data_IF_349308509657
#
_entry.id   IF_349308509657
#
_cell.length_a   1.000
_cell.length_b   1.000
_cell.length_c   1.000
_cell.angle_alpha   90.00
_cell.angle_beta   90.00
_cell.angle_gamma   90.00
#
_symmetry.space_group_name_H-M   'P 1'
#
loop_
_entity.id
_entity.type
_entity.pdbx_description
1 polymer ?
#
# COMPACT_ATOMS: atom_id res chain seq x y z
N UNK A 1 -5.04 5.94 14.09
CA UNK A 1 -4.51 4.68 15.15
C UNK A 1 -2.71 4.55 15.83
N UNK A 2 -2.30 4.21 16.82
CA UNK A 2 -0.77 3.56 16.84
C UNK A 2 -0.65 2.14 16.48
N UNK A 3 0.74 2.12 15.64
CA UNK A 3 1.11 1.23 15.17
C UNK A 3 2.15 0.23 16.35
N UNK A 4 1.85 0.28 17.70
CA UNK A 4 3.03 -0.94 18.08
C UNK A 4 4.10 -1.83 17.13
N UNK A 5 2.89 -2.47 16.23
CA UNK A 5 4.14 -3.17 15.44
C UNK A 5 4.75 -2.87 14.67
N UNK A 6 4.85 -1.39 14.68
CA UNK A 6 6.14 -1.19 13.28
C UNK A 6 6.65 -0.08 14.27
N UNK A 7 6.47 0.84 15.25
CA UNK A 7 6.95 1.61 16.22
C UNK A 7 6.09 3.23 16.36
N UNK A 8 6.25 4.17 17.04
CA UNK A 8 5.30 5.16 16.92
C UNK A 8 5.76 6.26 15.76
N UNK A 9 6.89 5.80 15.23
CA UNK A 9 6.57 6.97 14.05
C UNK A 9 5.78 6.76 12.71
N UNK A 10 5.25 5.46 13.03
CA UNK A 10 4.37 5.10 12.11
C UNK A 10 3.09 5.13 11.78
N UNK A 11 2.99 5.34 13.62
CA UNK A 11 1.22 5.57 14.48
C UNK A 11 0.34 6.66 13.29
N UNK A 12 -0.17 7.30 13.65
CA UNK A 12 -1.54 8.40 12.77
C UNK A 12 -2.44 7.82 12.24
N UNK A 13 -2.37 7.91 10.55
CA UNK A 13 -3.49 8.07 9.47
C UNK A 13 -2.81 6.86 9.13
N UNK A 14 -4.06 5.64 8.67
CA UNK A 14 -3.56 4.68 8.17
C UNK A 14 -4.71 4.49 7.18
N UNK A 15 -4.12 3.84 5.79
CA UNK A 15 -5.15 3.17 4.50
C UNK A 15 -5.33 1.85 4.95
N UNK A 16 -6.98 2.08 4.52
CA UNK A 16 -7.12 0.57 4.51
C UNK A 16 -8.97 1.11 3.38
N UNK A 17 -8.07 -0.13 2.56
CA UNK A 17 -9.15 -0.55 1.20
C UNK A 17 -10.35 -1.35 1.25
N UNK A 18 -11.43 -0.92 0.95
CA UNK A 18 -12.32 -2.07 0.60
C UNK A 18 -12.54 -2.72 -0.26
N UNK A 19 -12.32 -2.09 -1.30
CA UNK A 19 -12.65 -2.31 -3.09
C UNK A 19 -12.00 -3.66 -3.23
N UNK A 20 -12.48 -4.68 -3.80
CA UNK A 20 -12.02 -5.91 -4.37
C UNK A 20 -10.71 -5.85 -5.09
N UNK A 21 -9.41 -4.99 -5.15
CA UNK A 21 -8.98 -4.87 -6.38
C UNK A 21 -7.43 -6.03 -6.89
N UNK A 22 -7.00 -5.81 -5.60
CA UNK A 22 -5.84 -7.27 -5.17
C UNK A 22 -6.40 -8.27 -4.25
N UNK A 23 -5.44 -9.29 -4.13
CA UNK A 23 -5.38 -10.19 -2.79
C UNK A 23 -4.53 -9.93 -2.16
N UNK A 24 -4.44 -10.51 -0.88
CA UNK A 24 -3.50 -9.76 0.07
C UNK A 24 -3.97 -11.55 1.13
N UNK A 25 -2.81 -12.40 0.82
CA UNK A 25 -2.89 -13.89 1.72
C UNK A 25 -4.52 -14.13 1.02
N UNK A 26 -4.41 -14.24 -0.28
CA UNK A 26 -5.63 -14.91 -1.12
C UNK A 26 -7.06 -14.63 -0.64
N UNK A 27 -6.86 -13.53 -0.03
CA UNK A 27 -8.61 -12.71 0.08
C UNK A 27 -8.57 -11.53 0.12
N UNK A 28 -9.30 -10.84 -0.61
CA UNK A 28 -10.01 -9.47 -1.31
C UNK A 28 -9.47 -8.45 0.42
N UNK A 29 -8.58 -7.73 0.68
CA UNK A 29 -8.53 -6.88 1.75
C UNK A 29 -7.56 -6.28 1.35
N UNK A 30 -7.37 -4.75 1.76
CA UNK A 30 -6.29 -4.04 1.79
C UNK A 30 -5.80 -3.31 3.24
N UNK A 31 -4.93 -3.17 3.73
CA UNK A 31 -4.36 -2.60 4.93
C UNK A 31 -4.67 -3.12 6.39
N UNK A 32 -4.47 -2.70 7.04
CA UNK A 32 -3.79 -0.81 7.30
C UNK A 32 -2.56 -0.75 6.90
N UNK A 33 -2.54 0.10 6.04
CA UNK A 33 -1.25 0.71 5.66
C UNK A 33 -0.62 2.13 6.57
N UNK A 34 0.34 2.36 6.81
CA UNK A 34 0.48 3.45 7.97
C UNK A 34 1.05 4.35 6.45
N UNK A 35 0.79 5.86 6.67
CA UNK A 35 0.84 6.44 5.48
C UNK A 35 1.83 6.79 5.48
N UNK A 36 2.64 7.46 7.03
CA UNK A 36 3.96 7.81 6.73
C UNK A 36 4.75 6.40 5.99
N UNK A 37 5.14 5.23 6.34
CA UNK A 37 5.38 4.50 5.44
C UNK A 37 5.29 4.09 3.92
N UNK A 38 4.08 4.50 3.48
CA UNK A 38 3.75 4.79 2.09
C UNK A 38 5.01 5.84 1.75
N UNK A 39 4.45 7.00 2.27
CA UNK A 39 4.65 8.61 1.58
C UNK A 39 6.91 8.37 1.83
N UNK A 40 6.78 7.60 2.89
CA UNK A 40 8.46 7.73 2.78
C UNK A 40 9.09 6.38 1.96
N UNK A 41 8.62 5.36 1.63
CA UNK A 41 8.64 4.73 0.61
C UNK A 41 9.00 3.06 1.26
N UNK A 42 8.66 2.55 2.55
CA UNK A 42 9.17 1.94 3.23
C UNK A 42 7.76 0.95 2.72
N UNK A 43 8.62 0.38 2.05
CA UNK A 43 7.31 -0.58 0.84
C UNK A 43 7.22 -2.15 1.85
N UNK A 44 8.36 -2.41 2.48
CA UNK A 44 8.08 -3.98 3.38
C UNK A 44 7.24 -4.08 4.52
N UNK A 45 6.69 -2.68 5.16
CA UNK A 45 6.10 -2.53 6.61
C UNK A 45 4.64 -3.11 6.18
N UNK A 46 4.05 -4.10 7.17
CA UNK A 46 2.74 -4.35 6.87
C UNK A 46 2.02 -3.13 7.39
N UNK A 47 0.58 -3.46 6.65
CA UNK A 47 0.00 -4.02 5.62
C UNK A 47 0.71 -3.44 4.43
N UNK A 48 0.29 -4.35 3.15
CA UNK A 48 0.24 -4.28 1.76
C UNK A 48 0.81 -2.31 1.35
N UNK A 49 1.73 -2.14 1.87
CA UNK A 49 2.52 -1.12 1.97
C UNK A 49 3.24 -0.58 0.59
N UNK A 50 3.45 -1.97 -0.30
CA UNK A 50 3.75 -1.48 -1.98
C UNK A 50 2.48 -1.43 -2.49
N UNK A 51 1.60 -1.84 -2.62
CA UNK A 51 0.11 -1.88 -2.90
C UNK A 51 -0.71 -0.59 -2.93
N UNK A 52 0.05 0.13 -2.08
CA UNK A 52 -1.03 1.13 -1.89
C UNK A 52 -0.08 2.29 -2.42
N UNK A 53 1.28 2.14 -2.32
CA UNK A 53 2.28 3.06 -2.70
C UNK A 53 2.26 3.20 -4.77
N UNK A 54 1.92 2.00 -4.55
CA UNK A 54 1.55 1.92 -6.46
C UNK A 54 0.29 2.40 -6.58
N UNK A 55 -0.51 2.32 -6.29
CA UNK A 55 -1.64 3.31 -6.31
C UNK A 55 -1.61 5.18 -6.66
N UNK A 56 -0.62 5.57 -6.19
CA UNK A 56 -0.05 6.74 -5.71
C UNK A 56 1.06 7.34 -6.79
N UNK A 57 1.64 6.60 -6.86
CA UNK A 57 3.24 6.40 -7.36
C UNK A 57 3.74 5.75 -8.57
N UNK A 58 2.84 4.47 -9.32
CA UNK A 58 3.05 3.75 -10.17
C UNK A 58 3.14 4.84 -11.40
N UNK A 59 4.25 4.74 -12.17
CA UNK A 59 4.56 4.87 -13.37
C UNK A 59 3.44 4.84 -14.40
N UNK A 60 3.34 5.29 -15.76
CA UNK A 60 2.15 4.79 -16.69
C UNK A 60 3.05 4.73 -17.58
N UNK A 61 3.37 3.38 -18.57
CA UNK A 61 4.19 3.10 -19.68
C UNK A 61 2.96 3.35 -20.97
N UNK A 62 3.52 3.50 -21.65
CA UNK A 62 2.24 3.61 -23.03
C UNK A 62 3.58 2.28 -24.51
N UNK A 63 2.41 1.52 -24.61
CA UNK A 63 3.21 0.65 -25.60
C UNK A 63 2.50 1.06 -26.87
N UNK A 64 3.09 0.90 -27.74
CA UNK A 64 2.90 0.61 -29.28
C UNK A 64 3.04 -1.06 -29.51
N UNK A 65 1.70 -1.49 -29.72
CA UNK A 65 1.52 -2.76 -29.80
C UNK A 65 1.07 -3.27 -31.97
N UNK A 66 1.67 -3.98 -32.62
CA UNK A 66 1.39 -3.90 -33.54
C UNK A 66 0.78 -5.82 -34.62
N UNK A 67 0.71 -6.08 -33.08
CA UNK A 67 -0.42 -7.47 -33.83
C UNK A 67 0.08 -8.80 -33.13
#
# INVERSE_FOLDING_TARGET
MDRPDLGADYSGWQAIDSTPQETSEDVYRCGPSSLRAVRDGDLQKPYDASYVFAQVNADKVLWKYSG
#
